data_IF_614366421208
#
_entry.id   IF_614366421208
#
_cell.length_a   1.000
_cell.length_b   1.000
_cell.length_c   1.000
_cell.angle_alpha   90.00
_cell.angle_beta   90.00
_cell.angle_gamma   90.00
#
_symmetry.space_group_name_H-M   'P 1'
#
loop_
_entity.id
_entity.type
_entity.pdbx_description
1 polymer ?
#
# COMPACT_ATOMS: atom_id res chain seq x y z
N UNK A 1 -18.03 -47.02 -8.32
CA UNK A 1 -17.77 -46.13 -9.44
C UNK A 1 -17.86 -44.74 -8.32
N UNK A 2 -16.90 -44.05 -7.97
CA UNK A 2 -16.50 -43.08 -7.14
C UNK A 2 -15.70 -42.17 -6.82
N UNK A 3 -14.25 -42.68 -7.77
CA UNK A 3 -12.81 -42.05 -7.66
C UNK A 3 -12.88 -40.80 -8.47
N UNK A 4 -13.48 -41.31 -9.73
CA UNK A 4 -13.30 -40.48 -11.02
C UNK A 4 -13.91 -39.17 -10.55
N UNK A 5 -15.02 -38.58 -9.60
CA UNK A 5 -15.84 -37.29 -9.84
C UNK A 5 -15.01 -36.56 -8.62
N UNK A 6 -14.30 -37.14 -7.74
CA UNK A 6 -13.47 -36.48 -6.59
C UNK A 6 -12.22 -35.72 -7.26
N UNK A 7 -11.68 -36.68 -8.18
CA UNK A 7 -10.10 -36.24 -9.03
C UNK A 7 -10.54 -34.74 -9.42
N UNK A 8 -11.54 -34.93 -10.31
CA UNK A 8 -11.71 -33.39 -11.23
C UNK A 8 -11.97 -32.37 -10.31
N UNK A 9 -12.84 -32.92 -8.84
CA UNK A 9 -13.07 -31.64 -8.30
C UNK A 9 -11.82 -31.48 -7.55
N UNK A 10 -10.81 -31.98 -7.24
CA UNK A 10 -9.85 -31.61 -6.85
C UNK A 10 -9.02 -31.06 -7.53
N UNK A 11 -8.64 -31.57 -9.00
CA UNK A 11 -8.43 -30.66 -9.62
C UNK A 11 -8.85 -29.40 -10.34
N UNK A 12 -9.84 -29.35 -10.17
CA UNK A 12 -10.21 -27.87 -10.62
C UNK A 12 -10.25 -26.89 -9.34
N UNK A 13 -10.32 -27.03 -8.33
CA UNK A 13 -10.17 -26.23 -6.61
C UNK A 13 -8.57 -26.29 -6.97
N UNK A 14 -7.68 -26.80 -7.25
CA UNK A 14 -6.49 -26.40 -7.18
C UNK A 14 -6.10 -26.19 -8.18
N UNK A 15 -6.67 -26.04 -9.49
CA UNK A 15 -6.42 -24.68 -10.75
C UNK A 15 -6.88 -23.81 -10.33
N UNK A 16 -8.24 -23.34 -9.59
CA UNK A 16 -8.68 -22.34 -9.06
C UNK A 16 -8.00 -21.62 -8.37
N UNK A 17 -7.27 -22.15 -7.14
CA UNK A 17 -6.51 -21.97 -6.31
C UNK A 17 -5.15 -21.06 -6.49
N UNK A 18 -4.20 -22.03 -7.49
CA UNK A 18 -3.20 -21.42 -8.47
C UNK A 18 -3.47 -20.02 -9.06
N UNK A 19 -4.68 -20.24 -9.96
CA UNK A 19 -5.01 -18.79 -10.43
C UNK A 19 -4.84 -17.52 -9.82
N UNK A 20 -5.74 -18.05 -8.08
CA UNK A 20 -5.96 -16.96 -7.64
C UNK A 20 -4.87 -16.19 -6.75
N UNK A 21 -4.06 -17.54 -6.30
CA UNK A 21 -2.66 -16.95 -5.86
C UNK A 21 -1.38 -16.36 -6.70
N UNK A 22 -1.75 -16.35 -8.37
CA UNK A 22 -1.22 -15.09 -8.93
C UNK A 22 -1.88 -14.02 -9.11
N UNK A 23 -2.77 -13.50 -8.60
CA UNK A 23 -3.25 -12.88 -8.12
C UNK A 23 -3.25 -11.49 -7.14
N UNK A 24 -2.98 -11.84 -6.05
CA UNK A 24 -2.18 -11.64 -5.03
C UNK A 24 -1.15 -10.90 -5.14
N UNK A 25 -0.97 -9.89 -5.97
CA UNK A 25 0.22 -9.45 -6.57
C UNK A 25 0.08 -7.80 -5.85
N UNK A 26 1.51 -7.81 -4.72
CA UNK A 26 1.71 -6.54 -3.51
C UNK A 26 2.48 -5.91 -4.36
N UNK A 27 1.95 -4.87 -5.26
CA UNK A 27 2.43 -3.32 -6.06
C UNK A 27 4.04 -2.82 -4.39
N UNK A 28 4.47 -2.27 -4.65
CA UNK A 28 5.14 -1.53 -3.97
C UNK A 28 6.14 -0.68 -4.64
N UNK A 29 6.05 0.69 -4.14
CA UNK A 29 6.80 2.06 -4.54
C UNK A 29 8.15 2.02 -3.75
N UNK A 30 9.18 2.26 -4.40
CA UNK A 30 10.53 2.84 -4.40
C UNK A 30 10.45 4.33 -4.07
N UNK A 31 11.04 4.99 -3.30
CA UNK A 31 11.02 6.27 -3.19
C UNK A 31 11.93 6.61 -2.32
N UNK A 32 13.20 7.40 -2.75
CA UNK A 32 14.15 7.71 -1.86
C UNK A 32 14.95 6.70 -0.75
N UNK A 33 15.05 5.49 -1.03
CA UNK A 33 15.29 4.38 -0.46
C UNK A 33 14.69 3.95 1.02
N UNK A 34 13.19 4.15 0.71
CA UNK A 34 12.23 3.51 1.39
C UNK A 34 11.39 2.52 0.52
N UNK A 35 10.90 1.22 0.89
CA UNK A 35 9.97 0.44 -0.21
C UNK A 35 8.53 0.75 0.73
N UNK A 36 7.43 0.94 0.30
CA UNK A 36 6.47 0.98 0.80
C UNK A 36 5.44 0.58 -0.07
N UNK A 37 4.38 -0.17 0.57
CA UNK A 37 3.16 -0.67 -0.32
C UNK A 37 2.23 0.08 -0.83
N UNK A 38 1.69 -0.04 -1.79
CA UNK A 38 0.53 0.93 -2.54
C UNK A 38 -0.31 1.00 -1.84
N UNK A 39 -0.83 -0.07 -1.36
CA UNK A 39 -2.10 -0.25 -0.31
C UNK A 39 -2.19 0.56 0.93
N UNK A 40 -0.95 0.63 1.57
CA UNK A 40 -0.69 1.35 3.03
C UNK A 40 -0.65 3.17 2.06
N UNK A 41 -0.03 3.42 1.14
CA UNK A 41 0.41 4.50 0.76
C UNK A 41 -2.20 5.05 0.29
N UNK A 42 -2.51 4.14 0.21
CA UNK A 42 -3.71 4.41 -0.33
C UNK A 42 -4.74 5.09 1.12
N UNK A 43 -4.16 3.71 2.10
CA UNK A 43 -4.68 4.07 3.18
C UNK A 43 -4.58 5.70 4.02
N UNK A 44 -3.67 6.29 3.27
CA UNK A 44 -2.90 7.70 4.18
C UNK A 44 -4.32 8.39 4.16
N UNK A 45 -4.95 8.48 2.54
CA UNK A 45 -5.87 9.60 2.34
C UNK A 45 -7.10 9.55 3.37
N UNK A 46 -7.27 8.20 4.10
CA UNK A 46 -8.22 7.83 4.83
C UNK A 46 -7.89 8.07 6.51
N UNK A 47 -6.53 8.17 6.62
CA UNK A 47 -5.76 8.16 7.95
C UNK A 47 -6.38 10.16 7.94
N UNK A 48 -5.57 10.54 7.38
CA UNK A 48 -5.72 12.59 7.29
C UNK A 48 -7.44 13.14 7.72
N UNK A 49 -8.39 12.17 6.58
CA UNK A 49 -9.45 12.33 7.14
C UNK A 49 -10.12 12.03 8.46
N UNK A 50 -9.66 10.89 8.88
CA UNK A 50 -9.94 10.70 10.31
C UNK A 50 -9.06 11.63 11.46
N UNK A 51 -8.33 12.11 10.97
CA UNK A 51 -7.46 13.29 12.32
C UNK A 51 -8.16 14.23 12.74
N UNK A 52 -8.35 14.09 14.09
CA UNK A 52 -8.87 14.36 15.32
C UNK A 52 -8.18 16.03 15.75
N UNK A 53 -6.79 15.97 15.01
CA UNK A 53 -6.46 17.11 15.34
C UNK A 53 -6.38 18.33 14.79
N UNK A 54 -6.72 19.50 15.82
CA UNK A 54 -7.10 20.63 15.34
C UNK A 54 -5.96 21.35 14.26
N UNK A 55 -6.85 21.98 13.48
CA UNK A 55 -5.91 23.15 12.51
C UNK A 55 -4.63 23.99 12.93
N UNK A 56 -5.11 24.36 14.11
CA UNK A 56 -3.89 25.02 14.82
C UNK A 56 -2.81 24.53 15.00
N UNK A 57 -3.34 23.10 15.88
CA UNK A 57 -2.39 21.89 16.38
C UNK A 57 -1.27 21.74 15.19
N UNK A 58 -2.21 21.25 14.06
CA UNK A 58 -1.20 20.39 13.11
C UNK A 58 -0.62 21.91 12.52
N UNK A 59 -0.80 23.10 12.25
CA UNK A 59 -0.31 24.11 11.72
C UNK A 59 1.34 24.24 12.67
N UNK A 60 1.29 23.63 14.05
CA UNK A 60 2.54 24.16 15.05
C UNK A 60 3.31 22.41 15.35
N UNK A 61 2.58 21.54 14.14
CA UNK A 61 3.20 20.47 14.10
C UNK A 61 5.05 20.25 13.73
N UNK A 62 5.74 19.41 14.11
CA UNK A 62 7.02 19.15 13.59
C UNK A 62 6.80 18.41 12.73
N UNK A 63 5.75 17.15 12.80
CA UNK A 63 5.53 15.90 11.93
C UNK A 63 4.32 16.24 11.31
N UNK A 64 4.70 15.22 10.07
CA UNK A 64 3.41 15.02 8.93
C UNK A 64 2.19 14.43 9.88
N UNK A 65 0.71 15.17 9.74
CA UNK A 65 -0.32 13.96 10.31
C UNK A 65 -0.57 12.58 10.35
N UNK A 66 -0.29 12.36 8.99
CA UNK A 66 0.03 10.85 9.20
C UNK A 66 0.69 9.94 10.15
N UNK A 67 1.82 10.84 10.88
CA UNK A 67 2.93 10.47 11.67
C UNK A 67 2.36 10.44 13.17
N UNK A 68 0.95 11.17 13.19
CA UNK A 68 0.76 11.16 14.67
C UNK A 68 -0.67 9.80 14.91
N UNK A 69 -0.89 9.20 13.71
CA UNK A 69 -2.15 8.30 13.95
C UNK A 69 -1.15 6.91 14.50
N UNK A 70 -1.84 6.27 15.25
CA UNK A 70 -1.78 4.73 15.74
C UNK A 70 -1.44 4.06 14.45
N UNK A 71 -2.67 4.22 13.68
CA UNK A 71 -3.00 3.34 12.91
C UNK A 71 -2.17 3.68 11.36
N UNK A 72 -1.03 4.03 11.57
CA UNK A 72 -0.30 4.06 10.33
C UNK A 72 0.64 2.93 9.97
N UNK A 73 0.29 2.65 8.93
CA UNK A 73 1.03 1.03 8.45
C UNK A 73 2.66 1.04 8.86
N UNK A 74 2.94 -0.18 9.18
CA UNK A 74 4.17 0.10 9.98
C UNK A 74 5.07 -0.17 8.67
N UNK A 75 5.06 0.17 7.41
CA UNK A 75 5.96 0.09 6.47
C UNK A 75 6.04 1.62 6.22
N UNK A 76 5.59 2.72 6.37
CA UNK A 76 5.11 4.23 6.28
C UNK A 76 5.74 4.48 7.82
N UNK A 77 6.05 3.90 9.00
CA UNK A 77 6.32 4.27 10.12
C UNK A 77 7.64 5.01 9.93
N UNK A 78 8.95 4.34 9.18
CA UNK A 78 10.09 4.87 9.17
C UNK A 78 10.30 6.20 8.55
N UNK A 79 9.55 6.30 8.01
CA UNK A 79 9.38 8.18 7.08
C UNK A 79 8.96 9.26 8.04
N UNK A 80 8.46 8.74 9.26
CA UNK A 80 8.18 9.69 10.41
C UNK A 80 9.44 9.53 10.40
N UNK A 81 10.87 9.46 11.06
CA UNK A 81 12.05 9.74 11.13
C UNK A 81 12.57 10.72 10.51
N UNK A 82 12.35 10.80 9.08
CA UNK A 82 13.02 11.56 8.20
C UNK A 82 12.44 12.94 8.88
N UNK A 83 13.65 14.30 7.83
CA UNK A 83 13.31 15.45 8.11
C UNK A 83 12.35 16.01 6.76
N UNK A 84 12.69 15.41 6.14
CA UNK A 84 11.61 15.14 4.59
C UNK A 84 10.24 14.92 4.56
N UNK A 85 9.75 13.94 5.89
CA UNK A 85 8.94 13.51 5.64
C UNK A 85 7.46 14.17 4.91
N UNK A 86 7.30 15.08 5.73
CA UNK A 86 6.15 15.58 4.71
C UNK A 86 6.21 15.62 3.07
N UNK A 87 7.13 15.73 2.46
CA UNK A 87 8.08 15.83 1.01
C UNK A 87 7.57 14.06 0.67
N UNK A 88 8.31 13.83 0.95
CA UNK A 88 8.13 12.24 1.02
C UNK A 88 6.69 11.93 1.10
N UNK A 89 5.62 12.12 2.15
CA UNK A 89 4.56 11.31 1.79
C UNK A 89 3.96 12.17 0.95
N UNK A 90 4.02 13.32 0.81
CA UNK A 90 3.19 14.11 -0.83
C UNK A 90 3.99 13.70 -1.98
N UNK A 91 4.76 12.93 -2.16
CA UNK A 91 5.20 12.51 -3.18
C UNK A 91 5.06 11.29 -3.65
N UNK A 92 4.99 10.23 -2.17
CA UNK A 92 4.15 8.90 -2.52
C UNK A 92 2.42 8.87 -2.90
N UNK A 93 1.96 9.83 -2.24
CA UNK A 93 0.17 10.19 -2.48
C UNK A 93 0.34 10.49 -4.40
N UNK A 94 0.96 11.04 -4.29
CA UNK A 94 1.19 11.80 -5.96
C UNK A 94 1.53 10.43 -6.95
N UNK A 95 2.50 9.72 -6.69
CA UNK A 95 2.79 8.25 -7.28
C UNK A 95 1.49 7.09 -7.30
N UNK A 96 1.22 7.08 -6.14
CA UNK A 96 -0.06 6.29 -5.86
C UNK A 96 -1.06 7.17 -6.13
N UNK A 97 -1.31 8.35 -6.79
CA UNK A 97 -2.63 8.90 -7.43
C UNK A 97 -2.76 8.05 -9.23
N UNK A 98 -3.61 7.72 -9.84
CA UNK A 98 -4.11 7.95 -11.01
C UNK A 98 -3.53 6.25 -11.66
N UNK A 99 -3.42 5.41 -10.30
CA UNK A 99 -3.57 4.09 -11.07
C UNK A 99 -2.05 3.90 -11.61
N UNK A 100 -0.83 4.37 -11.44
CA UNK A 100 0.61 4.42 -12.45
C UNK A 100 0.72 3.51 -11.51
N UNK A 101 0.46 2.60 -10.69
CA UNK A 101 1.49 1.80 -10.22
C UNK A 101 0.35 0.47 -10.07
N UNK A 102 -1.17 0.64 -9.94
CA UNK A 102 -1.90 -0.48 -10.85
C UNK A 102 -1.54 -1.17 -11.78
N UNK A 103 -1.02 -0.06 -12.82
CA UNK A 103 -0.73 -0.36 -14.45
C UNK A 103 0.74 -0.56 -14.50
N UNK A 104 1.74 -0.12 -13.30
CA UNK A 104 3.02 -0.51 -13.95
C UNK A 104 3.61 0.31 -14.88
N UNK A 105 3.02 1.37 -14.64
CA UNK A 105 3.33 2.68 -15.82
C UNK A 105 4.51 3.24 -15.13
N UNK A 106 4.40 3.54 -13.69
CA UNK A 106 6.10 4.27 -13.01
C UNK A 106 6.99 3.30 -12.79
N UNK A 107 8.00 3.64 -13.10
CA UNK A 107 9.22 3.37 -12.65
C UNK A 107 10.00 3.14 -11.03
N UNK A 108 8.87 3.94 -9.95
CA UNK A 108 8.62 3.89 -8.97
C UNK A 108 8.24 2.47 -8.59
N UNK A 109 6.66 2.42 -9.14
CA UNK A 109 6.32 0.94 -8.67
C UNK A 109 7.52 -0.46 -9.30
N UNK A 110 7.05 -1.35 -8.30
CA UNK A 110 8.14 -2.98 -8.61
C UNK A 110 6.85 -3.79 -7.74
N UNK A 111 7.51 -5.08 -8.02
CA UNK A 111 6.62 -6.16 -7.89
C UNK A 111 5.12 -6.19 -8.78
N UNK A 112 5.28 -5.66 -10.27
CA UNK A 112 4.29 -6.06 -11.20
C UNK A 112 4.77 -7.27 -12.44
N UNK A 113 4.23 -8.05 -12.47
CA UNK A 113 4.05 -9.68 -13.40
C UNK A 113 4.19 -8.93 -14.94
#
# INVERSE_FOLDING_TARGET
MGGRTMSGLLSGVTLVLLVLLQSTQSVYIQYQGFQVQLESVKKLRDLEKQSVLSPRLQAQSLLPVPCYHSALPPDLQPICASREAASIFKALETIAASNHCELCENVACTGCL
#
